data_IF_887075536183
#
_entry.id   IF_887075536183
#
_cell.length_a   1.000
_cell.length_b   1.000
_cell.length_c   1.000
_cell.angle_alpha   90.00
_cell.angle_beta   90.00
_cell.angle_gamma   90.00
#
_symmetry.space_group_name_H-M   'P 1'
#
loop_
_entity.id
_entity.type
_entity.pdbx_description
1 polymer ?
#
# COMPACT_ATOMS: atom_id res chain seq x y z
N UNK A 1 22.89 -15.76 -34.81
CA UNK A 1 22.66 -15.66 -33.70
C UNK A 1 21.40 -15.61 -32.64
N UNK A 2 21.62 -16.39 -32.12
CA UNK A 2 19.86 -16.40 -31.76
C UNK A 2 19.89 -15.66 -30.69
N UNK A 3 18.04 -15.09 -30.47
CA UNK A 3 17.82 -13.97 -29.91
C UNK A 3 17.36 -14.49 -28.55
N UNK A 4 18.68 -14.68 -27.72
CA UNK A 4 18.36 -14.65 -26.91
C UNK A 4 17.80 -13.77 -25.08
N UNK A 5 16.99 -12.99 -25.58
CA UNK A 5 15.83 -12.39 -24.59
C UNK A 5 14.26 -12.75 -24.59
N UNK A 6 14.27 -13.51 -24.00
CA UNK A 6 12.80 -13.96 -23.07
C UNK A 6 13.03 -13.87 -22.24
N UNK A 7 13.33 -12.76 -21.74
CA UNK A 7 12.66 -12.07 -20.18
C UNK A 7 11.53 -12.96 -19.97
N UNK A 8 11.55 -13.76 -18.79
CA UNK A 8 10.18 -14.44 -18.31
C UNK A 8 9.16 -13.16 -18.32
N UNK A 9 8.21 -13.26 -18.73
CA UNK A 9 6.95 -12.35 -18.55
C UNK A 9 6.31 -12.29 -17.00
N UNK A 10 7.04 -12.98 -16.18
CA UNK A 10 6.35 -12.91 -15.25
C UNK A 10 6.68 -11.66 -14.17
N UNK A 11 5.79 -11.37 -13.35
CA UNK A 11 5.66 -10.00 -12.78
C UNK A 11 7.04 -9.96 -11.93
N UNK A 12 7.78 -9.31 -11.57
CA UNK A 12 8.82 -9.30 -10.23
C UNK A 12 8.70 -9.26 -9.29
N UNK A 13 9.39 -10.11 -8.33
CA UNK A 13 8.84 -10.43 -6.83
C UNK A 13 8.67 -8.95 -6.15
N UNK A 14 9.58 -8.17 -6.64
CA UNK A 14 9.48 -6.72 -6.24
C UNK A 14 8.03 -5.92 -6.45
N UNK A 15 7.68 -6.25 -7.76
CA UNK A 15 6.56 -5.45 -8.28
C UNK A 15 4.92 -6.35 -7.56
N UNK A 16 4.90 -7.86 -7.21
CA UNK A 16 4.56 -8.69 -6.57
C UNK A 16 4.34 -7.62 -4.95
N UNK A 17 4.94 -7.49 -4.39
CA UNK A 17 5.26 -7.31 -3.14
C UNK A 17 4.54 -5.87 -3.18
N UNK A 18 5.08 -4.61 -4.06
CA UNK A 18 4.48 -3.88 -3.86
C UNK A 18 2.67 -3.75 -4.42
N UNK A 19 2.18 -4.74 -5.37
CA UNK A 19 0.77 -4.75 -5.68
C UNK A 19 -0.09 -4.94 -4.44
N UNK A 20 0.73 -6.03 -3.85
CA UNK A 20 0.16 -6.63 -2.33
C UNK A 20 0.23 -5.56 -1.14
N UNK A 21 1.00 -4.58 -0.94
CA UNK A 21 1.27 -3.74 0.09
C UNK A 21 0.08 -2.54 -0.63
N UNK A 22 -0.02 -2.17 -1.76
CA UNK A 22 -1.03 -1.56 -1.99
C UNK A 22 -2.49 -1.65 -2.07
N UNK A 23 -2.66 -3.41 -1.86
CA UNK A 23 -4.10 -3.87 -1.59
C UNK A 23 -4.34 -4.12 -0.48
N UNK A 24 -3.56 -4.46 -0.07
CA UNK A 24 -3.64 -4.57 1.64
C UNK A 24 -3.87 -3.16 2.51
N UNK A 25 -3.73 -1.99 2.08
CA UNK A 25 -3.70 -0.44 2.45
C UNK A 25 -5.45 -0.10 2.11
N UNK A 26 -5.97 -1.07 1.24
CA UNK A 26 -7.66 -0.84 0.61
C UNK A 26 -7.54 -0.32 -0.57
N UNK A 27 -6.66 -0.38 -1.63
CA UNK A 27 -6.22 0.31 -3.08
C UNK A 27 -7.16 -0.83 -3.69
N UNK A 28 -8.03 -0.58 -4.78
CA UNK A 28 -8.49 -1.32 -5.78
C UNK A 28 -7.52 -2.07 -6.31
N UNK A 29 -7.23 -3.47 -7.02
CA UNK A 29 -5.76 -4.35 -7.88
C UNK A 29 -6.02 -3.69 -8.79
N UNK A 30 -6.76 -3.12 -9.74
CA UNK A 30 -6.53 -2.05 -11.16
C UNK A 30 -5.70 -0.67 -10.70
N UNK A 31 -5.72 0.02 -9.83
CA UNK A 31 -5.87 0.88 -9.08
C UNK A 31 -4.10 0.73 -9.22
N UNK A 32 -4.19 -0.42 -8.06
CA UNK A 32 -2.79 -1.02 -7.49
C UNK A 32 -1.44 -1.56 -9.01
N UNK A 33 -2.10 -2.40 -9.52
CA UNK A 33 -1.79 -2.58 -11.00
C UNK A 33 -0.90 -1.09 -11.52
N UNK A 34 -1.82 -0.55 -11.98
CA UNK A 34 -1.67 0.73 -12.12
C UNK A 34 -0.23 1.43 -11.88
N UNK A 35 -0.25 1.67 -10.47
CA UNK A 35 0.66 2.30 -9.63
C UNK A 35 2.08 1.49 -9.37
N UNK A 36 2.08 0.28 -9.83
CA UNK A 36 3.25 -0.48 -9.63
C UNK A 36 3.88 -0.65 -11.62
N UNK A 37 3.00 0.02 -12.68
CA UNK A 37 3.10 0.12 -13.64
C UNK A 37 3.30 -1.78 -14.15
N UNK A 38 1.94 -1.62 -14.32
CA UNK A 38 1.66 -3.55 -14.82
C UNK A 38 -0.23 -3.45 -14.84
N UNK A 39 0.35 -3.83 -16.15
CA UNK A 39 -1.72 -3.92 -16.63
C UNK A 39 -2.46 -5.02 -15.52
N UNK A 40 -3.29 -4.60 -15.70
CA UNK A 40 -4.81 -5.71 -15.00
C UNK A 40 -4.53 -7.28 -15.07
N UNK A 41 -4.34 -7.46 -16.75
CA UNK A 41 -4.44 -8.52 -17.40
C UNK A 41 -2.95 -9.42 -17.20
N UNK A 42 -1.50 -8.75 -16.86
CA UNK A 42 -0.44 -9.03 -16.05
C UNK A 42 -0.59 -9.74 -15.08
N UNK A 43 -1.22 -8.66 -13.85
CA UNK A 43 -1.84 -9.24 -12.52
C UNK A 43 -2.61 -10.50 -12.47
N UNK A 44 -3.88 -10.14 -14.02
CA UNK A 44 -4.59 -11.90 -13.91
C UNK A 44 -3.42 -13.14 -14.58
N UNK A 45 -2.33 -12.99 -15.17
CA UNK A 45 -1.41 -14.24 -15.77
C UNK A 45 -0.90 -14.10 -14.60
N UNK A 46 -0.10 -13.59 -13.79
CA UNK A 46 0.39 -13.69 -12.56
C UNK A 46 -0.20 -14.71 -11.93
N UNK A 47 -1.17 -14.26 -11.81
CA UNK A 47 -2.47 -14.91 -10.62
C UNK A 47 -2.40 -16.43 -10.54
N UNK A 48 -2.43 -16.56 -12.11
CA UNK A 48 -2.95 -18.13 -13.28
C UNK A 48 -1.31 -18.86 -12.82
N UNK A 49 -0.50 -18.13 -12.63
CA UNK A 49 1.42 -18.53 -12.88
C UNK A 49 1.81 -18.86 -11.06
N UNK A 50 1.32 -17.94 -9.92
CA UNK A 50 1.65 -18.73 -9.01
C UNK A 50 0.48 -18.32 -8.01
N UNK A 51 -0.02 -19.62 -7.39
CA UNK A 51 -0.89 -19.80 -6.54
C UNK A 51 -0.79 -19.18 -4.97
N UNK A 52 0.88 -18.99 -4.51
CA UNK A 52 1.08 -18.68 -3.71
C UNK A 52 0.85 -16.37 -3.87
N UNK A 53 1.26 -16.10 -4.84
CA UNK A 53 0.79 -14.94 -5.35
C UNK A 53 -0.50 -14.84 -5.18
N UNK A 54 -1.48 -15.36 -5.73
CA UNK A 54 -3.16 -15.31 -5.84
C UNK A 54 -3.65 -15.39 -4.25
N UNK A 55 -2.97 -16.32 -3.45
CA UNK A 55 -3.42 -16.71 -2.43
C UNK A 55 -2.45 -15.40 -1.33
N UNK A 56 -1.72 -14.53 -1.54
CA UNK A 56 -1.09 -13.16 -0.95
C UNK A 56 -2.38 -11.94 -1.33
N UNK A 57 -2.33 -12.40 -2.41
CA UNK A 57 -3.41 -10.98 -2.74
C UNK A 57 -4.62 -10.85 -2.38
N UNK A 58 -5.03 -12.40 -2.23
CA UNK A 58 -6.62 -12.27 -2.00
C UNK A 58 -6.71 -12.32 -0.22
N UNK A 59 -5.83 -12.55 0.27
CA UNK A 59 -5.57 -12.15 2.01
C UNK A 59 -5.34 -10.55 2.27
N UNK A 60 -4.82 -10.09 1.36
CA UNK A 60 -4.06 -8.82 1.48
C UNK A 60 -5.44 -7.84 0.69
N UNK A 61 -6.49 -8.56 0.23
CA UNK A 61 -7.83 -7.55 0.30
C UNK A 61 -8.78 -7.95 0.93
N UNK A 62 -8.90 -9.17 1.58
CA UNK A 62 -9.71 -8.70 2.75
C UNK A 62 -9.14 -8.54 3.86
N UNK A 63 -7.96 -8.33 4.27
CA UNK A 63 -7.78 -7.82 5.97
C UNK A 63 -7.55 -5.89 5.30
N UNK A 64 -7.80 -6.15 4.22
CA UNK A 64 -7.82 -4.31 3.54
C UNK A 64 -9.49 -3.69 4.63
N UNK A 65 -9.55 -2.59 5.24
CA UNK A 65 -10.93 -2.31 5.80
C UNK A 65 -11.71 -2.05 4.58
N UNK A 66 -13.04 -3.01 4.79
CA UNK A 66 -13.79 -3.01 3.73
C UNK A 66 -14.96 -1.95 3.75
N UNK A 67 -14.45 -0.96 4.92
CA UNK A 67 -14.54 0.61 5.04
C UNK A 67 -14.08 1.23 4.05
N UNK A 68 -15.03 1.94 2.59
CA UNK A 68 -14.62 3.03 1.99
C UNK A 68 -13.79 3.92 3.16
N UNK A 69 -12.33 4.61 2.67
CA UNK A 69 -11.60 5.41 3.51
C UNK A 69 -12.96 6.65 3.29
N UNK A 70 -14.12 7.30 4.16
CA UNK A 70 -14.41 8.61 4.05
C UNK A 70 -13.87 9.69 4.63
N UNK A 71 -14.55 10.83 4.65
CA UNK A 71 -14.14 12.31 4.87
C UNK A 71 -13.23 12.32 5.97
N UNK A 72 -13.74 11.49 7.10
CA UNK A 72 -13.39 11.01 8.64
C UNK A 72 -11.94 10.55 8.56
N UNK A 73 -11.82 9.70 7.64
CA UNK A 73 -10.64 8.98 7.96
C UNK A 73 -9.43 10.07 6.90
N UNK A 74 -9.96 10.79 5.98
CA UNK A 74 -9.17 11.93 5.65
C UNK A 74 -8.46 12.87 6.26
N UNK A 75 -9.40 13.48 7.05
CA UNK A 75 -9.32 14.57 8.52
C UNK A 75 -8.14 14.16 9.39
N UNK A 76 -8.71 12.42 9.86
CA UNK A 76 -7.92 12.01 10.33
C UNK A 76 -6.77 12.20 10.77
N UNK A 77 -6.54 11.49 9.18
CA UNK A 77 -5.08 11.09 8.63
C UNK A 77 -4.24 12.90 8.90
N UNK A 78 -4.85 13.96 8.44
CA UNK A 78 -4.26 15.63 8.60
C UNK A 78 -4.02 16.18 10.01
N UNK A 79 -5.15 15.87 11.18
CA UNK A 79 -4.75 15.85 11.99
C UNK A 79 -3.84 15.46 13.01
N UNK A 80 -2.89 15.59 13.28
CA UNK A 80 -2.06 15.27 14.44
C UNK A 80 -2.18 14.65 15.15
N UNK A 81 -2.26 13.19 15.40
CA UNK A 81 -3.05 12.38 16.58
C UNK A 81 -2.38 13.06 17.93
N UNK A 82 -2.82 12.07 19.28
CA UNK A 82 -2.29 12.29 20.63
C UNK A 82 -0.70 12.15 20.67
N UNK A 83 0.31 11.72 20.03
CA UNK A 83 1.60 11.75 20.32
C UNK A 83 2.05 13.14 19.27
N UNK A 84 1.48 13.75 18.40
CA UNK A 84 2.28 14.94 18.09
C UNK A 84 1.28 16.15 18.67
N UNK A 85 0.66 15.41 19.72
CA UNK A 85 0.13 16.73 20.32
C UNK A 85 1.25 16.90 21.61
N UNK A 86 1.38 15.33 22.45
CA UNK A 86 2.52 15.38 23.35
C UNK A 86 4.09 15.98 23.02
N UNK A 87 4.25 15.38 22.02
CA UNK A 87 5.65 15.99 21.10
C UNK A 87 5.60 17.43 21.29
N UNK A 88 4.31 18.50 20.77
CA UNK A 88 4.46 20.02 20.50
C UNK A 88 4.23 20.49 22.30
N UNK A 89 3.93 19.04 22.90
CA UNK A 89 3.69 19.97 24.68
C UNK A 89 5.25 19.51 25.47
N UNK A 90 5.96 19.04 24.48
CA UNK A 90 7.04 18.92 25.56
C UNK A 90 7.74 19.39 24.82
N UNK A 91 7.87 20.30 23.48
CA UNK A 91 8.48 20.92 22.86
C UNK A 91 8.46 22.39 23.15
N UNK A 92 7.10 22.70 23.51
CA UNK A 92 6.98 23.88 24.12
C UNK A 92 7.53 23.98 25.75
N UNK A 93 7.12 22.85 26.17
CA UNK A 93 7.73 23.06 27.94
C UNK A 93 9.49 23.55 27.89
N UNK A 94 10.31 22.35 26.68
CA UNK A 94 11.82 22.52 26.85
C UNK A 94 12.12 23.97 26.78
N UNK A 95 10.73 24.69 25.55
CA UNK A 95 11.33 26.30 25.05
C UNK A 95 11.16 27.22 26.40
N UNK A 96 10.72 26.81 27.47
CA UNK A 96 10.20 27.63 28.97
C UNK A 96 9.30 28.33 28.87
N UNK A 97 7.90 27.90 27.97
CA UNK A 97 7.19 28.66 27.92
C UNK A 97 5.82 27.98 28.75
N UNK A 98 5.75 28.24 30.19
CA UNK A 98 5.01 27.81 31.44
C UNK A 98 3.55 27.92 30.87
N UNK A 99 2.37 26.43 30.14
CA UNK A 99 1.16 26.65 30.40
C UNK A 99 0.27 27.29 31.33
N UNK A 100 -0.69 28.46 31.28
CA UNK A 100 -1.44 28.97 32.23
C UNK A 100 -1.89 28.07 32.84
#
# INVERSE_FOLDING_TARGET
MHNDSRRPRALTPEKQQRLIELVARGMKIEEAAKRTGCSGKTVQRERRRSPLFDYLLGKARQGAPSRKPTLADWRASRTPGPEARVGRWLRRVAEGDPAP
#
